data_IF_557160156001
#
_entry.id   IF_557160156001
#
_cell.length_a   1.000
_cell.length_b   1.000
_cell.length_c   1.000
_cell.angle_alpha   90.00
_cell.angle_beta   90.00
_cell.angle_gamma   90.00
#
_symmetry.space_group_name_H-M   'P 1'
#
loop_
_entity.id
_entity.type
_entity.pdbx_description
1 polymer ?
#
# COMPACT_ATOMS: atom_id res chain seq x y z
N UNK A 1 38.56 9.67 40.64
CA UNK A 1 37.01 9.39 41.09
C UNK A 1 36.82 10.06 39.14
N UNK A 2 37.00 9.13 37.92
CA UNK A 2 37.22 9.66 36.79
C UNK A 2 36.47 8.70 35.49
N UNK A 3 36.67 7.11 36.12
CA UNK A 3 36.73 5.75 35.83
C UNK A 3 34.72 5.80 35.72
N UNK A 4 33.73 6.63 36.89
CA UNK A 4 33.15 6.09 36.89
C UNK A 4 31.50 7.31 36.08
N UNK A 5 31.88 8.56 35.90
CA UNK A 5 31.53 9.23 34.78
C UNK A 5 31.36 8.72 33.67
N UNK A 6 32.45 7.81 32.79
CA UNK A 6 32.29 7.35 31.25
C UNK A 6 31.56 6.39 31.17
N UNK A 7 31.20 5.37 32.18
CA UNK A 7 30.53 4.03 32.40
C UNK A 7 28.64 4.63 32.54
N UNK A 8 28.35 5.69 33.20
CA UNK A 8 27.02 5.98 32.74
C UNK A 8 26.67 6.48 31.76
N UNK A 9 27.29 7.44 31.12
CA UNK A 9 27.37 7.86 29.57
C UNK A 9 26.86 7.12 28.54
N UNK A 10 27.36 6.17 28.57
CA UNK A 10 27.31 4.64 27.53
C UNK A 10 26.04 3.99 27.55
N UNK A 11 25.59 4.09 28.84
CA UNK A 11 24.07 3.45 28.93
C UNK A 11 22.85 4.22 28.26
N UNK A 12 23.17 5.37 27.85
CA UNK A 12 22.37 6.66 27.25
C UNK A 12 21.80 6.26 25.92
N UNK A 13 22.84 5.53 25.29
CA UNK A 13 22.83 5.59 23.99
C UNK A 13 22.23 4.18 23.49
N UNK A 14 21.94 3.23 24.64
CA UNK A 14 21.99 1.98 23.85
C UNK A 14 19.69 1.68 23.65
N UNK A 15 18.94 2.88 23.86
CA UNK A 15 17.98 2.44 24.01
C UNK A 15 17.44 3.10 23.10
N UNK A 16 17.98 3.73 22.42
CA UNK A 16 16.73 4.38 21.03
C UNK A 16 17.26 3.27 19.77
N UNK A 17 17.12 1.96 20.21
CA UNK A 17 16.88 0.92 19.20
C UNK A 17 15.13 0.86 19.44
N UNK A 18 14.06 1.78 19.65
CA UNK A 18 13.02 1.71 19.23
C UNK A 18 12.56 0.82 18.20
N UNK A 19 11.56 -0.06 18.26
CA UNK A 19 11.12 -0.86 17.01
C UNK A 19 10.21 0.32 16.43
N UNK A 20 10.69 0.24 15.07
CA UNK A 20 9.87 0.52 14.25
C UNK A 20 8.31 0.01 13.88
N UNK A 21 7.48 -0.54 14.89
CA UNK A 21 6.12 -0.60 14.45
C UNK A 21 5.83 -0.50 13.01
N UNK A 22 5.59 -0.85 12.16
CA UNK A 22 5.59 -0.50 10.58
C UNK A 22 3.79 0.19 10.86
N UNK A 23 3.58 1.35 10.93
CA UNK A 23 2.37 1.85 11.64
C UNK A 23 1.56 1.81 10.04
N UNK A 24 1.24 0.49 9.63
CA UNK A 24 0.30 0.05 8.64
C UNK A 24 -0.97 -0.87 9.31
N UNK A 25 -2.29 -0.10 8.36
CA UNK A 25 -3.33 -0.88 8.45
C UNK A 25 -3.35 -2.40 8.10
N UNK A 26 -4.34 -2.59 7.89
CA UNK A 26 -4.40 -4.34 8.29
C UNK A 26 -4.84 -4.42 6.45
N UNK A 27 -4.13 -5.22 5.74
CA UNK A 27 -4.17 -5.67 3.90
C UNK A 27 -5.46 -5.82 3.78
N UNK A 28 -5.34 -5.36 2.33
CA UNK A 28 -6.40 -5.30 1.79
C UNK A 28 -6.27 -6.04 0.07
N UNK A 29 -7.14 -6.81 -0.61
CA UNK A 29 -6.92 -7.77 -1.29
C UNK A 29 -7.93 -7.48 -1.83
N UNK A 30 -7.59 -6.93 -3.42
CA UNK A 30 -8.70 -6.64 -4.11
C UNK A 30 -8.31 -7.78 -5.52
N UNK A 31 -9.24 -7.93 -5.70
CA UNK A 31 -9.65 -9.06 -7.01
C UNK A 31 -10.47 -8.55 -8.55
N UNK A 32 -9.88 -8.15 -9.29
CA UNK A 32 -10.51 -7.41 -10.44
C UNK A 32 -10.90 -8.45 -11.78
N UNK A 33 -11.89 -8.96 -11.81
CA UNK A 33 -12.27 -9.69 -13.40
C UNK A 33 -12.68 -8.90 -14.03
N UNK A 34 -12.29 -8.85 -15.18
CA UNK A 34 -13.69 -8.33 -16.33
C UNK A 34 -14.03 -9.75 -16.86
N UNK A 35 -15.56 -9.46 -16.71
CA UNK A 35 -16.15 -10.67 -17.72
C UNK A 35 -17.09 -9.88 -18.44
N UNK A 36 -16.43 -8.38 -19.08
CA UNK A 36 -16.88 -7.47 -20.36
C UNK A 36 -16.15 -7.98 -21.64
N UNK A 37 -16.40 -7.94 -22.72
CA UNK A 37 -15.67 -8.35 -24.00
C UNK A 37 -14.75 -7.07 -24.60
N UNK A 38 -14.26 -6.09 -23.60
CA UNK A 38 -13.53 -5.41 -24.14
C UNK A 38 -12.72 -5.20 -22.89
N UNK A 39 -10.94 -4.99 -23.09
CA UNK A 39 -10.12 -4.32 -22.06
C UNK A 39 -10.46 -3.43 -21.53
N UNK A 40 -10.44 -3.94 -20.37
CA UNK A 40 -10.51 -3.00 -18.75
C UNK A 40 -9.05 -2.52 -18.54
N UNK A 41 -9.11 -0.95 -18.84
CA UNK A 41 -7.87 -0.40 -18.81
C UNK A 41 -7.80 0.45 -16.85
N UNK A 42 -6.74 0.47 -15.84
CA UNK A 42 -6.56 0.77 -14.93
C UNK A 42 -6.74 1.95 -14.97
N UNK A 43 -7.31 3.35 -14.00
CA UNK A 43 -7.16 4.61 -14.06
C UNK A 43 -7.58 5.23 -13.23
N UNK A 44 -6.12 6.14 -12.47
CA UNK A 44 -5.72 6.96 -11.30
C UNK A 44 -6.77 8.26 -12.01
N UNK A 45 -8.13 8.28 -11.19
CA UNK A 45 -9.05 9.87 -11.35
C UNK A 45 -8.22 10.65 -10.07
N UNK A 46 -8.08 10.26 -8.88
CA UNK A 46 -8.87 10.86 -8.07
C UNK A 46 -7.65 10.80 -6.35
N UNK A 47 -7.45 11.28 -5.78
CA UNK A 47 -6.09 11.77 -4.60
C UNK A 47 -6.43 9.87 -4.20
N UNK A 48 -7.45 9.34 -3.94
CA UNK A 48 -8.00 8.02 -3.71
C UNK A 48 -7.21 6.82 -3.92
N UNK A 49 -7.69 7.10 -5.67
CA UNK A 49 -7.00 5.92 -6.34
C UNK A 49 -5.55 5.94 -6.72
N UNK A 50 -4.66 7.39 -6.70
CA UNK A 50 -3.26 7.49 -6.45
C UNK A 50 -2.99 6.87 -5.06
N UNK A 51 -3.03 7.06 -3.64
CA UNK A 51 -2.93 6.41 -2.83
C UNK A 51 -3.22 5.12 -3.13
N UNK A 52 -3.97 4.39 -3.27
CA UNK A 52 -4.24 2.69 -3.45
C UNK A 52 -2.49 2.20 -4.42
N UNK A 53 -2.78 3.09 -5.80
CA UNK A 53 -1.90 2.51 -6.41
C UNK A 53 -0.20 3.00 -5.51
N UNK A 54 -0.38 4.13 -5.11
CA UNK A 54 1.32 4.01 -4.20
C UNK A 54 1.59 2.94 -3.16
N UNK A 55 0.21 2.70 -2.48
CA UNK A 55 0.35 1.34 -1.26
C UNK A 55 -0.18 0.14 -1.56
N UNK A 56 -0.17 0.04 -2.83
CA UNK A 56 -0.02 -1.53 -3.89
C UNK A 56 1.09 -2.25 -3.72
N UNK A 57 1.36 -3.26 -2.58
CA UNK A 57 2.33 -3.99 -2.18
C UNK A 57 2.50 -5.08 -4.08
N UNK A 58 1.40 -5.65 -4.06
CA UNK A 58 1.99 -6.36 -5.51
C UNK A 58 1.61 -4.96 -6.60
N UNK A 59 2.11 -4.94 -8.15
CA UNK A 59 1.82 -4.22 -9.04
C UNK A 59 0.50 -4.51 -9.39
N UNK A 60 -0.47 -3.34 -10.00
CA UNK A 60 -1.36 -3.29 -10.35
C UNK A 60 -1.24 -3.20 -11.79
N UNK A 61 -1.89 -4.27 -12.49
CA UNK A 61 -2.07 -4.71 -14.10
C UNK A 61 -2.44 -2.99 -14.61
N UNK A 62 -2.20 -2.54 -15.91
CA UNK A 62 -2.63 -1.29 -16.56
C UNK A 62 -3.67 -1.95 -16.73
N UNK A 63 -3.88 -2.63 -17.73
CA UNK A 63 -4.74 -3.47 -18.64
C UNK A 63 -5.62 -5.04 -17.83
N UNK A 64 -6.44 -4.80 -18.32
CA UNK A 64 -7.07 -6.55 -17.63
C UNK A 64 -8.12 -7.08 -19.17
N UNK A 65 -7.44 -8.03 -19.55
CA UNK A 65 -7.87 -8.91 -20.72
C UNK A 65 -9.03 -8.86 -20.50
N UNK A 66 -10.33 -9.39 -21.80
CA UNK A 66 -11.27 -9.94 -21.75
C UNK A 66 -11.29 -11.63 -20.48
N UNK A 67 -12.16 -11.55 -19.99
CA UNK A 67 -12.11 -13.56 -19.17
C UNK A 67 -11.27 -13.40 -17.71
N UNK A 68 -10.25 -12.09 -17.84
CA UNK A 68 -8.91 -12.01 -17.16
C UNK A 68 -9.45 -11.96 -15.55
N UNK A 69 -8.80 -12.08 -14.73
CA UNK A 69 -8.63 -11.30 -13.30
C UNK A 69 -6.61 -10.72 -12.87
N UNK A 70 -7.27 -9.49 -12.29
CA UNK A 70 -5.75 -8.64 -11.33
C UNK A 70 -6.28 -8.54 -9.85
N UNK A 71 -5.61 -9.74 -9.43
CA UNK A 71 -5.45 -9.79 -7.67
C UNK A 71 -4.05 -8.81 -7.25
N UNK A 72 -4.60 -8.20 -6.50
CA UNK A 72 -3.10 -7.11 -5.70
C UNK A 72 -4.12 -6.71 -4.24
N UNK A 73 -2.77 -6.35 -3.82
CA UNK A 73 -3.17 -6.15 -2.36
C UNK A 73 -2.21 -4.73 -2.22
N UNK A 74 -3.34 -3.92 -0.97
CA UNK A 74 -3.26 -2.66 -0.79
C UNK A 74 -2.76 -2.56 0.43
N UNK A 75 -2.07 -2.09 1.55
CA UNK A 75 -1.82 -1.60 2.73
C UNK A 75 -1.23 -0.18 2.71
N UNK A 76 -1.81 0.59 3.47
CA UNK A 76 -2.17 2.14 3.95
C UNK A 76 -1.19 1.90 4.99
N UNK A 77 -0.60 2.74 5.44
CA UNK A 77 0.54 3.52 6.30
C UNK A 77 0.06 4.64 7.11
N UNK A 78 -1.29 4.61 6.71
CA UNK A 78 -1.99 6.04 7.55
C UNK A 78 -2.29 5.96 8.55
N UNK A 79 -3.30 4.71 9.03
CA UNK A 79 -3.71 4.16 10.28
C UNK A 79 -2.73 2.61 10.55
N UNK A 80 -2.98 2.04 12.05
CA UNK A 80 -3.09 1.03 11.99
C UNK A 80 -3.71 0.33 11.83
N UNK A 81 -5.14 0.57 12.29
CA UNK A 81 -6.63 -0.23 12.64
C UNK A 81 -6.89 0.10 11.09
N UNK A 82 -6.87 0.90 10.17
CA UNK A 82 -8.08 1.29 9.15
C UNK A 82 -6.79 1.06 7.55
N UNK A 83 -6.90 0.58 6.58
CA UNK A 83 -6.78 0.89 4.98
C UNK A 83 -8.01 0.50 4.30
N UNK A 84 -7.42 1.11 3.30
CA UNK A 84 -8.64 1.24 2.32
C UNK A 84 -7.86 1.00 0.60
N UNK A 85 -8.91 0.92 0.00
CA UNK A 85 -8.63 0.86 -2.00
C UNK A 85 -9.75 1.75 -2.58
N UNK A 86 -9.30 2.33 -3.38
CA UNK A 86 -10.17 2.74 -4.34
C UNK A 86 -9.65 2.60 -5.84
N UNK A 87 -10.31 1.88 -6.49
CA UNK A 87 -9.91 1.53 -7.54
C UNK A 87 -11.10 1.66 -8.73
N UNK A 88 -10.60 2.60 -9.79
CA UNK A 88 -11.38 2.85 -11.15
C UNK A 88 -10.59 1.97 -12.38
N UNK A 89 -11.73 1.01 -13.39
CA UNK A 89 -11.50 0.64 -14.27
C UNK A 89 -12.05 1.31 -15.22
N UNK A 90 -11.90 1.09 -16.76
CA UNK A 90 -12.49 2.06 -17.97
C UNK A 90 -12.46 1.01 -18.65
N UNK A 91 -13.47 0.84 -19.55
CA UNK A 91 -14.29 -0.44 -20.16
C UNK A 91 -14.84 0.35 -21.18
N UNK A 92 -14.82 0.15 -22.62
CA UNK A 92 -15.47 1.16 -23.72
C UNK A 92 -15.09 2.64 -24.15
N UNK A 93 -15.09 2.85 -25.28
CA UNK A 93 -14.80 4.12 -25.46
C UNK A 93 -16.50 4.81 -26.02
N UNK A 94 -17.02 5.89 -24.98
CA UNK A 94 -18.32 6.34 -25.41
C UNK A 94 -17.68 6.87 -26.85
N UNK A 95 -18.26 6.39 -28.00
CA UNK A 95 -18.85 6.93 -28.85
C UNK A 95 -19.62 8.46 -29.14
#
# INVERSE_FOLDING_TARGET
MKAKNVLLTSFALATLCAAVSVHAGPPVTVTFKNLGTEVAEYKVVTRNEISTQLNARTAIAPTVQPGDSNVYSVQSTLSPDTSYASVRYAMGSKV
#
